data_IF_619075538820
#
_entry.id   IF_619075538820
#
_cell.length_a   1.000
_cell.length_b   1.000
_cell.length_c   1.000
_cell.angle_alpha   90.00
_cell.angle_beta   90.00
_cell.angle_gamma   90.00
#
_symmetry.space_group_name_H-M   'P 1'
#
loop_
_entity.id
_entity.type
_entity.pdbx_description
1 polymer ?
2 non-polymer ?
3 water ?
#
# COMPACT_ATOMS: atom_id res chain seq x y z
N UNK A 6 -40.88 -17.32 5.34
CA UNK A 6 -41.38 -15.94 5.58
C UNK A 6 -40.33 -14.87 5.27
N UNK A 7 -40.83 -13.74 4.77
CA UNK A 7 -39.99 -12.66 4.25
C UNK A 7 -39.36 -11.92 5.43
N UNK A 8 -38.14 -11.42 5.27
CA UNK A 8 -37.54 -10.60 6.32
C UNK A 8 -36.63 -9.51 5.71
N UNK A 9 -36.50 -8.39 6.42
CA UNK A 9 -35.70 -7.28 5.96
C UNK A 9 -34.21 -7.65 5.78
N UNK A 10 -33.47 -6.89 4.97
CA UNK A 10 -32.10 -7.32 4.79
C UNK A 10 -31.20 -7.12 6.04
N UNK A 11 -30.14 -7.94 6.09
CA UNK A 11 -29.09 -7.84 7.09
C UNK A 11 -27.71 -7.99 6.41
N UNK A 12 -26.78 -7.10 6.74
CA UNK A 12 -25.42 -7.24 6.21
C UNK A 12 -24.69 -8.39 6.88
N UNK A 13 -24.11 -9.27 6.06
CA UNK A 13 -23.44 -10.45 6.59
C UNK A 13 -21.93 -10.20 6.51
N UNK A 14 -21.49 -9.67 5.37
CA UNK A 14 -20.10 -9.28 5.21
C UNK A 14 -19.98 -7.80 4.86
N UNK A 15 -19.23 -7.06 5.67
CA UNK A 15 -18.98 -5.67 5.38
C UNK A 15 -17.71 -5.68 4.54
N UNK A 16 -17.52 -4.63 3.71
CA UNK A 16 -16.32 -4.42 2.94
C UNK A 16 -15.14 -4.05 3.84
N UNK A 17 -13.96 -4.53 3.48
CA UNK A 17 -12.74 -4.23 4.16
C UNK A 17 -11.97 -3.21 3.33
N UNK A 18 -11.22 -2.36 4.04
CA UNK A 18 -10.30 -1.41 3.44
C UNK A 18 -9.38 -2.13 2.47
N UNK A 19 -9.00 -1.43 1.40
CA UNK A 19 -8.20 -1.99 0.31
C UNK A 19 -7.23 -0.99 -0.28
N UNK A 20 -5.94 -1.35 -0.23
CA UNK A 20 -4.89 -0.65 -0.97
C UNK A 20 -4.52 -1.57 -2.13
N UNK A 21 -4.46 -0.99 -3.31
CA UNK A 21 -4.08 -1.78 -4.46
C UNK A 21 -3.23 -0.92 -5.37
N UNK A 22 -2.45 -1.55 -6.21
CA UNK A 22 -1.60 -0.82 -7.15
C UNK A 22 -2.40 -0.41 -8.39
N UNK A 23 -2.05 0.74 -8.97
CA UNK A 23 -2.51 1.11 -10.31
C UNK A 23 -2.13 -0.03 -11.25
N UNK A 24 -3.08 -0.42 -12.08
CA UNK A 24 -2.85 -1.53 -13.00
C UNK A 24 -3.56 -2.78 -12.54
N UNK A 25 -3.69 -2.94 -11.22
CA UNK A 25 -4.34 -4.11 -10.66
C UNK A 25 -5.87 -3.97 -10.49
N UNK A 26 -6.58 -5.09 -10.69
CA UNK A 26 -8.01 -5.13 -10.43
C UNK A 26 -8.19 -5.00 -8.94
N UNK A 27 -9.43 -4.92 -8.51
CA UNK A 27 -9.73 -4.87 -7.09
C UNK A 27 -11.12 -5.37 -6.87
N UNK A 28 -11.35 -5.89 -5.66
CA UNK A 28 -12.64 -6.36 -5.25
C UNK A 28 -12.98 -5.82 -3.88
N UNK A 29 -14.18 -5.23 -3.74
CA UNK A 29 -14.71 -4.79 -2.40
C UNK A 29 -15.79 -5.76 -2.08
N UNK A 30 -15.72 -6.33 -0.89
CA UNK A 30 -16.65 -7.38 -0.52
C UNK A 30 -17.89 -6.85 0.15
N UNK A 31 -19.00 -7.49 -0.14
CA UNK A 31 -20.23 -7.21 0.55
C UNK A 31 -21.01 -8.51 0.47
N UNK A 32 -21.88 -8.76 1.43
CA UNK A 32 -22.79 -9.91 1.33
C UNK A 32 -23.97 -9.65 2.25
N UNK A 33 -25.20 -9.84 1.77
CA UNK A 33 -26.40 -9.67 2.62
C UNK A 33 -27.26 -10.92 2.65
N UNK A 34 -28.16 -10.98 3.64
CA UNK A 34 -29.20 -11.98 3.69
C UNK A 34 -30.53 -11.26 3.75
N UNK A 35 -31.54 -11.89 3.19
CA UNK A 35 -32.87 -11.32 3.28
C UNK A 35 -33.77 -12.15 2.43
N UNK A 36 -35.06 -12.02 2.68
CA UNK A 36 -36.08 -12.69 1.89
C UNK A 36 -37.23 -11.69 1.75
N UNK A 37 -37.55 -11.29 0.50
CA UNK A 37 -36.94 -11.72 -0.79
C UNK A 37 -35.45 -11.37 -0.90
N UNK A 38 -34.69 -12.14 -1.66
CA UNK A 38 -33.25 -11.89 -1.78
C UNK A 38 -32.99 -10.39 -1.99
N UNK A 39 -32.10 -9.79 -1.18
CA UNK A 39 -31.89 -8.36 -1.36
C UNK A 39 -30.99 -7.99 -2.56
N UNK A 40 -31.23 -6.80 -3.10
CA UNK A 40 -30.38 -6.29 -4.15
C UNK A 40 -29.26 -5.55 -3.45
N UNK A 41 -28.11 -5.44 -4.10
CA UNK A 41 -26.95 -4.80 -3.47
C UNK A 41 -26.58 -3.61 -4.33
N UNK A 42 -26.39 -2.44 -3.72
CA UNK A 42 -25.98 -1.27 -4.46
C UNK A 42 -24.86 -0.57 -3.70
N UNK A 43 -23.89 -0.03 -4.43
CA UNK A 43 -22.72 0.52 -3.79
C UNK A 43 -22.65 2.04 -3.92
N UNK A 44 -22.09 2.68 -2.92
CA UNK A 44 -22.00 4.15 -2.89
C UNK A 44 -20.61 4.58 -2.56
N UNK A 45 -20.12 5.58 -3.32
CA UNK A 45 -18.80 6.16 -3.07
C UNK A 45 -18.96 7.64 -2.79
N UNK A 46 -18.57 8.03 -1.58
CA UNK A 46 -18.82 9.36 -1.03
C UNK A 46 -20.30 9.62 -1.07
N UNK A 47 -21.05 8.56 -0.83
CA UNK A 47 -22.51 8.60 -0.83
C UNK A 47 -23.15 8.75 -2.19
N UNK A 48 -22.38 8.55 -3.27
CA UNK A 48 -22.92 8.56 -4.64
C UNK A 48 -22.99 7.16 -5.21
N UNK A 49 -24.14 6.80 -5.76
CA UNK A 49 -24.39 5.49 -6.36
C UNK A 49 -23.36 5.19 -7.47
N UNK A 50 -22.82 3.96 -7.42
CA UNK A 50 -21.73 3.54 -8.31
C UNK A 50 -22.35 2.67 -9.40
N UNK A 51 -22.04 3.01 -10.65
CA UNK A 51 -22.55 2.27 -11.78
C UNK A 51 -21.82 0.93 -11.88
N UNK A 52 -22.56 -0.15 -12.10
CA UNK A 52 -21.96 -1.43 -12.42
C UNK A 52 -22.42 -1.89 -13.79
N UNK A 53 -21.83 -3.01 -14.23
CA UNK A 53 -22.16 -3.62 -15.48
C UNK A 53 -23.60 -4.06 -15.54
N UNK A 54 -24.23 -4.24 -14.38
CA UNK A 54 -25.63 -4.63 -14.34
C UNK A 54 -26.54 -3.41 -14.59
N UNK A 55 -26.01 -2.22 -14.36
CA UNK A 55 -26.69 -0.98 -14.68
C UNK A 55 -26.45 -0.69 -16.14
N UNK A 56 -25.17 -0.73 -16.55
CA UNK A 56 -24.71 -0.32 -17.88
C UNK A 56 -23.55 -1.22 -18.36
N UNK A 57 -23.80 -2.07 -19.38
CA UNK A 57 -22.74 -2.97 -19.84
C UNK A 57 -21.36 -2.33 -20.07
N UNK A 58 -21.29 -1.01 -20.28
CA UNK A 58 -19.99 -0.34 -20.59
C UNK A 58 -19.09 -0.11 -19.36
N UNK A 59 -19.62 -0.41 -18.17
CA UNK A 59 -18.86 -0.14 -16.93
C UNK A 59 -17.68 -1.05 -16.77
N UNK A 60 -16.59 -0.51 -16.24
CA UNK A 60 -15.40 -1.30 -15.91
C UNK A 60 -15.55 -1.98 -14.54
N UNK A 61 -16.76 -1.97 -13.99
CA UNK A 61 -17.00 -2.53 -12.70
C UNK A 61 -18.05 -3.61 -12.82
N UNK A 62 -17.80 -4.72 -12.14
CA UNK A 62 -18.68 -5.88 -12.18
C UNK A 62 -19.26 -6.08 -10.79
N UNK A 63 -20.58 -6.24 -10.71
CA UNK A 63 -21.22 -6.66 -9.48
C UNK A 63 -21.32 -8.20 -9.48
N UNK A 64 -20.63 -8.82 -8.53
CA UNK A 64 -20.54 -10.29 -8.48
C UNK A 64 -21.83 -10.88 -7.86
N UNK A 65 -22.09 -12.21 -8.03
CA UNK A 65 -23.36 -12.79 -7.57
C UNK A 65 -23.69 -12.50 -6.10
N UNK A 66 -22.64 -12.29 -5.30
CA UNK A 66 -22.75 -12.12 -3.87
C UNK A 66 -23.11 -10.68 -3.57
N UNK A 67 -22.73 -9.83 -4.52
CA UNK A 67 -22.91 -8.40 -4.47
C UNK A 67 -21.58 -7.74 -4.18
N UNK A 68 -20.46 -8.44 -4.31
CA UNK A 68 -19.16 -7.78 -4.14
C UNK A 68 -18.94 -6.92 -5.37
N UNK A 69 -18.08 -5.91 -5.25
CA UNK A 69 -17.81 -4.99 -6.33
C UNK A 69 -16.41 -5.20 -6.87
N UNK A 70 -16.32 -5.66 -8.12
CA UNK A 70 -15.04 -5.96 -8.78
C UNK A 70 -14.66 -4.83 -9.75
N UNK A 71 -13.51 -4.21 -9.55
CA UNK A 71 -13.05 -3.20 -10.53
C UNK A 71 -12.12 -3.91 -11.43
N UNK A 72 -12.46 -3.97 -12.70
CA UNK A 72 -11.55 -4.49 -13.76
C UNK A 72 -10.27 -3.65 -13.93
N UNK A 73 -10.38 -2.36 -13.68
CA UNK A 73 -9.23 -1.44 -13.67
C UNK A 73 -9.53 -0.34 -12.67
N UNK A 74 -8.53 0.05 -11.89
CA UNK A 74 -8.63 1.17 -10.97
C UNK A 74 -8.30 2.46 -11.70
N UNK A 75 -9.34 3.23 -11.97
CA UNK A 75 -9.14 4.48 -12.68
C UNK A 75 -8.60 5.56 -11.72
N UNK A 76 -7.40 6.05 -12.07
CA UNK A 76 -6.59 6.95 -11.26
C UNK A 76 -5.57 7.53 -12.19
N UNK A 77 -5.95 8.65 -12.77
CA UNK A 77 -5.09 9.37 -13.69
C UNK A 77 -4.81 10.68 -13.02
N UNK A 78 -4.09 11.55 -13.72
CA UNK A 78 -3.86 12.88 -13.21
C UNK A 78 -5.18 13.59 -12.95
N UNK A 79 -5.98 13.77 -14.00
CA UNK A 79 -7.14 14.66 -13.93
C UNK A 79 -8.46 13.98 -13.57
N UNK A 80 -8.55 12.67 -13.80
CA UNK A 80 -9.62 11.90 -13.15
C UNK A 80 -9.22 10.57 -12.54
N UNK A 81 -9.88 10.34 -11.41
CA UNK A 81 -9.79 9.14 -10.64
C UNK A 81 -11.18 8.94 -10.03
N UNK A 82 -12.02 8.13 -10.70
CA UNK A 82 -13.36 7.96 -10.20
C UNK A 82 -13.49 6.77 -9.24
N UNK A 83 -12.39 6.06 -8.93
CA UNK A 83 -12.57 4.83 -8.13
C UNK A 83 -12.13 4.84 -6.66
N UNK A 84 -11.01 5.49 -6.37
CA UNK A 84 -10.56 5.71 -4.99
C UNK A 84 -11.60 6.49 -4.18
N UNK A 85 -11.86 6.03 -2.96
CA UNK A 85 -12.63 6.80 -2.00
C UNK A 85 -13.26 5.91 -0.96
N UNK A 86 -14.21 6.46 -0.23
CA UNK A 86 -14.95 5.72 0.79
C UNK A 86 -16.20 5.08 0.25
N UNK A 87 -16.34 3.78 0.51
CA UNK A 87 -17.45 2.99 -0.02
C UNK A 87 -18.38 2.33 1.03
N UNK A 88 -19.64 2.15 0.67
CA UNK A 88 -20.59 1.47 1.51
C UNK A 88 -21.49 0.61 0.61
N UNK A 89 -21.85 -0.60 1.01
CA UNK A 89 -22.86 -1.29 0.20
C UNK A 89 -24.15 -1.18 0.98
N UNK A 90 -25.28 -1.18 0.26
CA UNK A 90 -26.64 -1.09 0.82
C UNK A 90 -27.47 -2.22 0.23
N UNK A 91 -28.09 -3.04 1.09
CA UNK A 91 -28.89 -4.16 0.66
C UNK A 91 -30.32 -3.69 0.82
N UNK A 92 -31.18 -4.02 -0.14
CA UNK A 92 -32.59 -3.65 -0.11
C UNK A 92 -33.54 -4.77 -0.51
N UNK A 93 -34.66 -4.88 0.19
CA UNK A 93 -35.83 -5.57 -0.35
C UNK A 93 -37.10 -4.76 0.01
N UNK A 94 -38.29 -5.25 -0.35
CA UNK A 94 -39.51 -4.47 -0.11
C UNK A 94 -39.66 -4.06 1.35
N UNK A 95 -39.18 -4.91 2.26
CA UNK A 95 -39.29 -4.68 3.71
C UNK A 95 -38.29 -3.71 4.30
N UNK A 96 -37.29 -3.27 3.55
CA UNK A 96 -36.28 -2.42 4.16
C UNK A 96 -34.86 -2.47 3.62
N UNK A 97 -33.95 -1.88 4.36
CA UNK A 97 -32.60 -1.66 3.86
C UNK A 97 -31.64 -1.91 5.01
N UNK A 98 -30.44 -2.38 4.68
CA UNK A 98 -29.33 -2.50 5.61
C UNK A 98 -28.14 -1.88 4.91
N UNK A 99 -27.32 -1.16 5.66
CA UNK A 99 -26.14 -0.50 5.07
C UNK A 99 -24.92 -1.12 5.71
N UNK A 100 -23.81 -1.16 4.98
CA UNK A 100 -22.58 -1.76 5.52
C UNK A 100 -21.83 -0.70 6.29
N UNK A 101 -20.77 -1.11 6.95
CA UNK A 101 -19.80 -0.19 7.49
C UNK A 101 -19.00 0.30 6.24
N UNK A 102 -18.29 1.41 6.37
CA UNK A 102 -17.56 1.93 5.22
C UNK A 102 -16.15 1.35 5.11
N UNK A 103 -15.63 1.38 3.89
CA UNK A 103 -14.33 0.85 3.60
C UNK A 103 -13.69 1.84 2.66
N UNK A 104 -12.38 2.00 2.74
CA UNK A 104 -11.67 2.92 1.86
C UNK A 104 -11.07 2.08 0.76
N UNK A 105 -11.05 2.60 -0.46
CA UNK A 105 -10.36 1.96 -1.56
C UNK A 105 -9.31 2.94 -2.00
N UNK A 106 -8.10 2.43 -2.21
CA UNK A 106 -6.90 3.25 -2.25
C UNK A 106 -5.94 2.69 -3.25
N UNK A 107 -5.29 3.59 -3.97
CA UNK A 107 -4.26 3.24 -4.92
C UNK A 107 -2.92 3.52 -4.25
N UNK A 108 -2.11 2.47 -4.16
CA UNK A 108 -0.75 2.56 -3.64
C UNK A 108 0.13 3.46 -4.50
N UNK A 109 1.12 4.09 -3.87
CA UNK A 109 2.02 4.99 -4.58
C UNK A 109 3.45 4.97 -3.98
N UNK A 110 4.44 4.87 -4.87
CA UNK A 110 5.85 4.91 -4.50
C UNK A 110 6.59 5.81 -5.48
N UNK A 111 7.20 6.87 -4.97
CA UNK A 111 8.06 7.72 -5.81
C UNK A 111 9.37 7.00 -6.22
N UNK A 112 9.92 7.38 -7.37
CA UNK A 112 11.18 6.81 -7.83
C UNK A 112 12.38 7.40 -7.10
N UNK A 113 12.17 8.57 -6.51
CA UNK A 113 13.28 9.40 -6.10
C UNK A 113 13.30 9.76 -4.59
N UNK A 114 14.37 9.34 -3.88
CA UNK A 114 14.47 9.40 -2.40
C UNK A 114 14.36 10.78 -1.74
N UNK A 115 13.74 10.82 -0.55
CA UNK A 115 13.56 12.06 0.22
C UNK A 115 14.88 12.61 0.70
N UNK A 116 15.73 11.74 1.23
CA UNK A 116 17.11 12.15 1.49
C UNK A 116 18.13 11.01 1.39
N UNK A 117 18.98 11.11 0.37
CA UNK A 117 20.02 10.12 0.09
C UNK A 117 21.04 10.04 1.25
N UNK A 118 21.72 8.89 1.40
CA UNK A 118 22.80 8.84 2.38
C UNK A 118 24.00 9.67 1.92
N UNK A 119 24.94 9.92 2.82
CA UNK A 119 26.07 10.80 2.53
C UNK A 119 27.40 10.07 2.69
N UNK A 120 28.37 10.41 1.83
CA UNK A 120 29.70 9.85 1.93
C UNK A 120 30.25 10.07 3.34
N UNK A 121 30.93 9.06 3.89
CA UNK A 121 31.58 9.20 5.20
C UNK A 121 33.02 8.73 5.09
N UNK A 122 33.92 9.50 5.69
CA UNK A 122 35.32 9.12 5.78
C UNK A 122 35.63 9.06 7.26
N UNK A 123 36.17 7.94 7.71
CA UNK A 123 36.34 7.69 9.15
C UNK A 123 37.51 6.72 9.39
N UNK A 124 38.06 6.70 10.60
CA UNK A 124 39.17 5.80 10.88
C UNK A 124 38.70 4.54 11.59
N UNK A 125 39.36 3.42 11.31
CA UNK A 125 39.20 2.15 12.04
C UNK A 125 38.80 2.34 13.52
N UNK A 126 37.70 1.71 13.94
CA UNK A 126 37.30 1.71 15.35
C UNK A 126 36.42 2.88 15.74
N UNK A 127 36.28 3.83 14.83
CA UNK A 127 35.38 4.95 15.07
C UNK A 127 34.02 4.60 14.46
N UNK A 128 32.93 5.12 15.05
CA UNK A 128 31.59 4.90 14.52
C UNK A 128 31.39 5.52 13.13
N UNK A 129 30.67 4.79 12.27
CA UNK A 129 30.17 5.30 10.99
C UNK A 129 28.66 5.26 11.06
N UNK A 130 28.04 6.41 10.82
CA UNK A 130 26.59 6.58 10.82
C UNK A 130 26.17 7.00 9.41
N UNK A 131 25.15 6.34 8.88
CA UNK A 131 24.46 6.85 7.69
C UNK A 131 22.98 6.96 7.92
N UNK A 132 22.43 8.12 7.56
CA UNK A 132 21.00 8.45 7.68
C UNK A 132 20.31 8.46 6.33
N UNK A 133 19.08 7.98 6.31
CA UNK A 133 18.29 7.90 5.08
C UNK A 133 16.81 8.12 5.35
N UNK A 134 16.13 8.68 4.35
CA UNK A 134 14.68 8.87 4.33
C UNK A 134 14.20 8.49 2.95
N UNK A 135 13.23 7.56 2.90
CA UNK A 135 12.73 7.06 1.64
C UNK A 135 11.68 8.03 1.07
N UNK A 136 11.35 7.90 -0.23
CA UNK A 136 10.23 8.62 -0.81
C UNK A 136 8.96 8.64 0.05
N UNK A 137 8.04 9.55 -0.25
CA UNK A 137 6.73 9.48 0.35
C UNK A 137 6.07 8.32 -0.37
N UNK A 138 5.19 7.61 0.33
CA UNK A 138 4.54 6.47 -0.27
C UNK A 138 3.35 6.07 0.55
N UNK A 139 2.45 5.32 -0.06
CA UNK A 139 1.34 4.69 0.64
C UNK A 139 1.16 3.27 0.12
N UNK A 140 1.29 2.27 1.01
CA UNK A 140 1.74 2.41 2.41
C UNK A 140 3.16 2.98 2.54
N UNK A 141 3.48 3.51 3.72
CA UNK A 141 4.79 4.08 3.98
C UNK A 141 5.94 3.13 3.62
N UNK A 142 6.90 3.62 2.82
CA UNK A 142 8.01 2.75 2.46
C UNK A 142 8.92 2.39 3.65
N UNK A 143 9.02 1.09 3.93
CA UNK A 143 9.95 0.57 4.94
C UNK A 143 11.37 0.64 4.38
N UNK A 144 12.37 0.54 5.25
CA UNK A 144 13.77 0.79 4.87
C UNK A 144 14.64 -0.45 4.99
N UNK A 145 15.53 -0.67 4.00
CA UNK A 145 16.65 -1.63 4.15
C UNK A 145 17.94 -1.05 3.57
N UNK A 146 19.05 -1.77 3.67
CA UNK A 146 20.34 -1.23 3.19
C UNK A 146 21.14 -2.21 2.34
N UNK A 147 22.02 -1.67 1.50
CA UNK A 147 22.92 -2.48 0.68
C UNK A 147 24.34 -1.95 0.62
N UNK A 148 25.30 -2.85 0.77
CA UNK A 148 26.71 -2.52 0.58
C UNK A 148 27.26 -3.32 -0.59
N UNK A 149 27.78 -2.63 -1.60
CA UNK A 149 28.35 -3.28 -2.80
C UNK A 149 27.50 -4.44 -3.40
N UNK A 150 26.18 -4.26 -3.44
CA UNK A 150 25.28 -5.22 -4.09
C UNK A 150 24.57 -6.20 -3.17
N UNK A 151 25.08 -6.37 -1.95
CA UNK A 151 24.57 -7.36 -1.00
C UNK A 151 23.81 -6.72 0.15
N UNK A 152 22.69 -7.33 0.57
CA UNK A 152 21.91 -6.80 1.69
C UNK A 152 22.72 -6.66 2.98
N UNK A 153 22.40 -5.64 3.76
CA UNK A 153 22.90 -5.51 5.12
C UNK A 153 21.82 -5.99 6.09
N UNK A 154 22.21 -6.84 7.05
CA UNK A 154 21.29 -7.27 8.12
C UNK A 154 21.90 -6.74 9.43
N UNK A 155 21.06 -6.33 10.38
CA UNK A 155 21.56 -5.95 11.72
C UNK A 155 21.51 -7.19 12.65
N UNK A 156 21.27 -8.35 12.03
CA UNK A 156 21.37 -9.67 12.65
C UNK A 156 22.72 -9.84 13.35
N UNK A 157 23.70 -9.12 12.84
CA UNK A 157 25.01 -9.10 13.45
C UNK A 157 25.17 -7.77 14.16
N UNK A 158 25.34 -7.88 15.47
CA UNK A 158 25.10 -6.80 16.43
C UNK A 158 26.02 -5.60 16.31
N UNK A 159 27.09 -5.77 15.54
CA UNK A 159 28.06 -4.71 15.38
C UNK A 159 27.48 -3.64 14.48
N UNK A 160 26.34 -3.93 13.86
CA UNK A 160 25.61 -2.95 13.07
C UNK A 160 24.23 -2.76 13.70
N UNK A 161 23.81 -1.51 13.80
CA UNK A 161 22.51 -1.16 14.33
C UNK A 161 21.72 -0.46 13.23
N UNK A 162 20.59 -1.03 12.85
CA UNK A 162 19.70 -0.41 11.88
C UNK A 162 18.37 -0.11 12.58
N UNK A 163 17.97 1.15 12.53
CA UNK A 163 16.82 1.62 13.31
C UNK A 163 16.41 3.02 12.86
N UNK A 164 15.14 3.17 12.52
CA UNK A 164 14.68 4.40 11.90
C UNK A 164 15.37 4.50 10.56
N UNK A 165 15.86 5.70 10.27
CA UNK A 165 16.61 5.96 9.05
C UNK A 165 18.11 5.86 9.29
N UNK A 166 18.49 5.64 10.54
CA UNK A 166 19.90 5.49 10.92
C UNK A 166 20.45 4.07 10.73
N UNK A 167 21.57 3.99 10.01
CA UNK A 167 22.42 2.82 10.03
C UNK A 167 23.71 3.17 10.81
N UNK A 168 24.01 2.44 11.88
CA UNK A 168 25.22 2.72 12.68
C UNK A 168 26.17 1.50 12.71
N UNK A 169 27.45 1.76 12.45
CA UNK A 169 28.52 0.79 12.64
C UNK A 169 29.34 1.34 13.82
N UNK A 170 29.38 0.60 14.92
CA UNK A 170 29.98 1.10 16.16
C UNK A 170 31.49 1.27 16.04
N UNK A 171 32.16 0.25 15.53
CA UNK A 171 33.60 0.26 15.32
C UNK A 171 33.87 -0.12 13.87
N UNK A 172 34.17 0.89 13.06
CA UNK A 172 34.48 0.66 11.67
C UNK A 172 35.66 -0.31 11.50
N UNK A 173 35.50 -1.25 10.55
CA UNK A 173 36.59 -2.12 10.07
C UNK A 173 36.93 -1.67 8.65
N UNK A 174 38.19 -1.85 8.23
CA UNK A 174 38.54 -1.58 6.83
C UNK A 174 37.62 -2.35 5.85
N UNK A 175 37.20 -3.56 6.25
CA UNK A 175 36.30 -4.36 5.42
C UNK A 175 34.91 -3.74 5.28
N UNK A 176 34.65 -2.65 6.01
CA UNK A 176 33.39 -1.88 5.90
C UNK A 176 33.40 -0.79 4.81
N UNK A 177 34.60 -0.39 4.37
CA UNK A 177 34.74 0.47 3.19
C UNK A 177 33.85 -0.09 2.07
N UNK A 178 33.14 0.78 1.36
CA UNK A 178 32.26 0.32 0.31
C UNK A 178 31.17 1.28 -0.10
N UNK A 179 30.33 0.81 -1.02
CA UNK A 179 29.25 1.59 -1.62
C UNK A 179 27.95 1.30 -0.88
N UNK A 180 27.40 2.30 -0.20
CA UNK A 180 26.15 2.14 0.55
C UNK A 180 24.96 2.78 -0.15
N UNK A 181 23.87 2.03 -0.24
CA UNK A 181 22.60 2.57 -0.71
C UNK A 181 21.50 2.19 0.27
N UNK A 182 20.60 3.13 0.50
CA UNK A 182 19.40 2.89 1.28
C UNK A 182 18.26 2.50 0.35
N UNK A 183 17.54 1.44 0.70
CA UNK A 183 16.50 0.92 -0.17
C UNK A 183 15.07 1.16 0.38
N UNK A 184 14.16 1.49 -0.53
CA UNK A 184 12.78 1.86 -0.18
C UNK A 184 11.77 0.90 -0.76
N UNK A 185 10.84 0.46 0.07
CA UNK A 185 10.02 -0.68 -0.27
C UNK A 185 8.60 -0.53 0.23
N UNK A 186 7.64 -0.56 -0.68
CA UNK A 186 6.26 -0.81 -0.30
C UNK A 186 5.67 -1.76 -1.33
N UNK A 187 4.37 -2.05 -1.23
CA UNK A 187 3.74 -3.02 -2.13
C UNK A 187 3.94 -2.73 -3.63
N UNK A 188 4.32 -1.49 -3.95
CA UNK A 188 4.53 -1.05 -5.32
C UNK A 188 5.84 -1.60 -5.93
N UNK A 189 6.93 -1.53 -5.19
CA UNK A 189 8.21 -2.07 -5.65
C UNK A 189 9.40 -1.70 -4.77
N UNK A 190 10.60 -1.95 -5.28
CA UNK A 190 11.86 -1.51 -4.64
C UNK A 190 12.18 -0.15 -5.23
N UNK A 191 12.94 0.66 -4.50
CA UNK A 191 13.55 1.87 -5.03
C UNK A 191 14.90 2.04 -4.34
N UNK A 192 15.94 2.35 -5.11
CA UNK A 192 17.31 2.44 -4.58
C UNK A 192 17.81 3.88 -4.58
N UNK A 193 18.43 4.30 -3.47
CA UNK A 193 19.04 5.63 -3.37
C UNK A 193 20.32 5.67 -4.21
N UNK A 194 20.87 6.86 -4.46
CA UNK A 194 22.22 6.93 -5.03
C UNK A 194 23.28 6.47 -4.03
N UNK A 195 24.31 5.80 -4.55
CA UNK A 195 25.30 5.11 -3.72
C UNK A 195 26.18 6.05 -2.90
N UNK A 196 26.43 5.65 -1.65
CA UNK A 196 27.27 6.42 -0.72
C UNK A 196 28.59 5.71 -0.41
N UNK A 197 29.68 6.48 -0.40
CA UNK A 197 31.00 5.93 -0.12
C UNK A 197 31.39 6.06 1.34
N UNK A 198 31.49 4.92 2.01
CA UNK A 198 32.21 4.89 3.26
C UNK A 198 33.67 4.65 2.96
N UNK A 199 34.52 5.56 3.43
CA UNK A 199 35.96 5.39 3.36
C UNK A 199 36.57 5.28 4.78
N UNK A 200 37.57 4.41 4.92
CA UNK A 200 38.12 4.02 6.22
C UNK A 200 39.63 4.22 6.28
N UNK A 201 40.06 5.21 7.05
CA UNK A 201 41.47 5.53 7.21
C UNK A 201 42.12 4.62 8.25
N UNK A 202 43.45 4.46 8.14
CA UNK A 202 44.41 4.05 9.23
C UNK A 202 45.48 2.99 8.89
X LIG B 1 21.22 -4.15 17.11
X LIG B 1 21.51 -4.62 15.73
X LIG B 1 20.44 -2.91 17.13
X LIG B 1 20.43 -5.23 17.69
X LIG B 1 22.53 -3.88 17.75
X LIG C 1 -12.77 2.90 8.37
X LIG C 1 -13.73 3.99 8.62
X LIG C 1 -11.53 3.16 9.11
X LIG C 1 -13.41 1.68 8.89
X LIG C 1 -12.47 2.77 6.92
#
# INVERSE_FOLDING_TARGET
GSLRQEDFPPRIVEHPSDLIVSKGEPATLNCKAEGRPTPTIEWYKGGERVETDKDDPRSHRMLLPSGSLFFLRIVHGRKSRPDEGVYVCVARNYLGEAVSHDASLEVAILRDDFRQNPSDVMVAVGEPAVMECQPPRGHPEPTISWKKDGSPLDDKDERITIRGGKLMITYTRKSDAGKYVCVGTNMVGERESEVAELTVLERPSFVKAAAH
SO4 S O1 O2 O3 O4
SO4 S O1 O2 O3 O4
#
